data_IF_304910516083
#
_entry.id   IF_304910516083
#
_cell.length_a   1.000
_cell.length_b   1.000
_cell.length_c   1.000
_cell.angle_alpha   90.00
_cell.angle_beta   90.00
_cell.angle_gamma   90.00
#
_symmetry.space_group_name_H-M   'P 1'
#
loop_
_entity.id
_entity.type
_entity.pdbx_description
1 polymer ?
#
# COMPACT_ATOMS: atom_id res chain seq x y z
N UNK A 1 28.11 4.54 -38.07
CA UNK A 1 28.17 5.05 -36.92
C UNK A 1 26.58 4.65 -36.17
N UNK A 2 27.10 3.57 -35.06
CA UNK A 2 25.86 2.93 -35.17
C UNK A 2 25.52 3.84 -33.86
N UNK A 3 24.33 4.60 -33.59
CA UNK A 3 23.99 5.07 -32.37
C UNK A 3 23.64 3.86 -31.34
N UNK A 4 24.07 3.55 -30.67
CA UNK A 4 23.46 2.25 -29.32
C UNK A 4 22.44 3.10 -29.03
N UNK A 5 21.27 3.19 -29.48
CA UNK A 5 19.96 3.32 -28.93
C UNK A 5 19.46 2.72 -27.69
N UNK A 6 20.17 3.09 -26.61
CA UNK A 6 19.26 2.19 -25.47
C UNK A 6 17.99 1.98 -25.12
N UNK A 7 17.86 0.55 -25.10
CA UNK A 7 16.51 -0.08 -25.82
C UNK A 7 15.87 1.07 -24.28
N UNK A 8 15.15 1.16 -24.49
CA UNK A 8 13.92 1.88 -23.67
C UNK A 8 13.25 0.89 -22.63
N UNK A 9 13.17 1.30 -21.58
CA UNK A 9 12.66 0.52 -20.38
C UNK A 9 11.00 0.56 -20.75
N UNK A 10 11.09 -1.10 -20.69
CA UNK A 10 9.61 -1.68 -20.71
C UNK A 10 8.26 -1.19 -19.45
N UNK A 11 7.42 -0.45 -19.73
CA UNK A 11 6.95 -0.24 -18.70
C UNK A 11 5.39 -0.69 -18.99
N UNK A 12 4.71 -1.41 -17.78
CA UNK A 12 3.27 -1.57 -18.35
C UNK A 12 2.45 -0.66 -16.63
N UNK A 13 0.87 -0.32 -17.14
CA UNK A 13 0.61 0.74 -16.25
C UNK A 13 -1.16 0.03 -16.12
N UNK A 14 -1.11 -0.67 -14.67
CA UNK A 14 -2.45 -1.04 -14.09
C UNK A 14 -3.15 -0.14 -13.23
N UNK A 15 -4.23 0.49 -13.37
CA UNK A 15 -5.14 1.29 -13.19
C UNK A 15 -6.22 1.50 -13.67
N UNK A 16 -7.74 1.39 -12.87
CA UNK A 16 -8.77 1.07 -13.42
C UNK A 16 -9.36 2.57 -13.61
N UNK A 17 -9.24 3.34 -13.42
CA UNK A 17 -9.36 4.71 -13.74
C UNK A 17 -8.86 5.11 -15.60
N UNK A 18 -9.40 5.02 -16.33
CA UNK A 18 -8.97 5.08 -17.74
C UNK A 18 -8.75 6.46 -18.09
N UNK A 19 -9.11 7.71 -17.96
CA UNK A 19 -8.46 8.82 -17.85
C UNK A 19 -7.34 9.13 -17.45
N UNK A 20 -7.31 8.67 -16.05
CA UNK A 20 -5.81 8.65 -15.48
C UNK A 20 -4.85 7.83 -16.21
N UNK A 21 -5.06 6.58 -15.94
CA UNK A 21 -4.04 5.78 -17.11
C UNK A 21 -3.61 6.29 -18.62
N UNK A 22 -4.46 6.85 -19.28
CA UNK A 22 -4.22 7.55 -20.30
C UNK A 22 -3.14 8.65 -20.23
N UNK A 23 -3.80 9.35 -19.40
CA UNK A 23 -2.68 10.61 -18.98
C UNK A 23 -1.26 10.16 -18.54
N UNK A 24 -1.42 8.96 -17.69
CA UNK A 24 -0.28 8.80 -17.25
C UNK A 24 0.85 8.32 -18.89
N UNK A 25 0.33 7.10 -19.35
CA UNK A 25 0.86 6.59 -20.84
C UNK A 25 1.38 7.89 -21.50
N UNK A 26 0.39 8.79 -21.58
CA UNK A 26 0.80 9.91 -22.40
C UNK A 26 1.95 10.88 -22.20
N UNK A 27 2.11 10.80 -20.46
CA UNK A 27 3.03 11.45 -20.23
C UNK A 27 4.36 10.25 -20.24
N UNK A 28 4.77 9.05 -20.24
CA UNK A 28 5.44 8.15 -20.05
C UNK A 28 6.05 7.95 -21.58
N UNK A 29 5.28 7.99 -22.57
CA UNK A 29 5.18 7.07 -24.05
C UNK A 29 7.24 7.60 -24.38
N UNK A 30 7.25 9.15 -24.30
CA UNK A 30 8.50 9.25 -24.94
C UNK A 30 9.87 8.86 -24.11
N UNK A 31 9.64 8.54 -22.90
CA UNK A 31 11.07 7.94 -22.37
C UNK A 31 11.03 6.09 -21.71
N UNK A 32 9.79 6.09 -22.19
CA UNK A 32 9.62 4.69 -21.91
C UNK A 32 8.99 3.42 -23.15
N UNK A 33 9.24 2.55 -23.05
CA UNK A 33 7.97 1.63 -23.93
C UNK A 33 7.04 1.04 -23.22
N UNK A 34 5.64 1.33 -24.03
CA UNK A 34 5.02 1.46 -23.02
C UNK A 34 4.38 -0.68 -23.88
N UNK A 35 4.65 -0.80 -22.55
CA UNK A 35 4.14 -2.73 -23.39
C UNK A 35 2.65 -3.07 -23.07
N UNK A 36 2.27 -2.79 -22.21
CA UNK A 36 0.76 -2.85 -21.97
C UNK A 36 -0.19 -2.03 -20.88
N UNK A 37 -1.16 -2.22 -20.88
CA UNK A 37 -2.06 -2.02 -19.78
C UNK A 37 -3.29 -2.55 -19.54
N UNK A 38 -3.88 -2.41 -18.47
CA UNK A 38 -4.93 -3.37 -17.54
C UNK A 38 -5.88 -1.93 -16.77
N UNK A 39 -6.79 -2.49 -16.36
CA UNK A 39 -7.89 -2.00 -15.24
C UNK A 39 -8.28 -2.78 -14.62
N UNK A 40 -8.53 -4.20 -14.48
CA UNK A 40 -8.89 -5.19 -13.78
C UNK A 40 -7.66 -6.07 -13.12
N UNK A 41 -7.90 -7.17 -12.08
CA UNK A 41 -6.93 -7.93 -11.65
C UNK A 41 -6.48 -9.19 -12.50
N UNK A 42 -7.64 -10.11 -13.39
CA UNK A 42 -7.26 -10.74 -13.92
C UNK A 42 -6.61 -10.48 -15.61
N UNK A 43 -7.61 -9.02 -15.77
CA UNK A 43 -6.46 -8.42 -17.30
C UNK A 43 -5.12 -8.41 -16.63
N UNK A 44 -5.11 -7.52 -15.68
CA UNK A 44 -3.35 -7.16 -15.22
C UNK A 44 -2.58 -8.86 -15.21
N UNK A 45 -2.73 -9.21 -14.68
CA UNK A 45 -2.03 -10.60 -14.78
C UNK A 45 -1.55 -11.45 -15.38
N UNK A 46 -2.87 -11.60 -16.66
CA UNK A 46 -2.58 -11.91 -17.99
C UNK A 46 -1.64 -10.98 -18.66
N UNK A 47 -1.92 -9.30 -18.53
CA UNK A 47 -1.15 -8.90 -19.94
C UNK A 47 0.17 -8.83 -19.31
N UNK A 48 0.44 -8.92 -17.56
CA UNK A 48 2.05 -8.72 -17.45
C UNK A 48 2.43 -10.30 -17.48
N UNK A 49 2.03 -11.57 -17.71
CA UNK A 49 2.33 -12.97 -17.91
C UNK A 49 2.64 -13.13 -19.71
N UNK A 50 2.01 -12.05 -20.17
CA UNK A 50 1.98 -12.31 -21.49
C UNK A 50 3.71 -10.89 -21.79
N UNK A 51 3.76 -10.01 -21.38
CA UNK A 51 4.08 -8.84 -21.97
C UNK A 51 5.79 -8.90 -21.18
N UNK A 52 5.53 -9.36 -20.23
CA UNK A 52 6.76 -9.41 -19.01
C UNK A 52 7.65 -7.95 -18.66
N UNK A 53 6.81 -7.34 -18.45
CA UNK A 53 7.38 -5.70 -18.29
C UNK A 53 8.67 -5.48 -17.26
N UNK A 54 9.55 -4.23 -17.61
CA UNK A 54 10.47 -4.39 -16.67
C UNK A 54 10.20 -3.51 -15.31
N UNK A 55 9.28 -2.85 -15.56
CA UNK A 55 8.22 -2.02 -14.18
C UNK A 55 7.16 -1.97 -14.98
N UNK A 56 5.85 -2.34 -13.24
CA UNK A 56 4.41 -1.91 -13.47
C UNK A 56 4.82 -0.71 -12.74
N UNK A 57 3.58 0.05 -13.06
CA UNK A 57 3.16 1.11 -12.62
C UNK A 57 1.69 0.44 -11.88
N UNK A 58 1.36 0.36 -10.41
CA UNK A 58 0.36 -0.51 -9.78
C UNK A 58 -0.65 0.14 -9.09
N UNK A 59 -1.64 0.47 -9.69
CA UNK A 59 -2.60 0.90 -8.59
C UNK A 59 -2.91 -0.03 -7.59
N UNK A 60 -2.93 0.46 -6.17
CA UNK A 60 -3.34 -0.60 -5.47
C UNK A 60 -4.75 -0.51 -4.98
N UNK A 61 -5.76 0.08 -5.89
CA UNK A 61 -6.99 -0.25 -5.29
C UNK A 61 -7.95 -0.61 -6.85
N UNK A 62 -7.32 -2.02 -7.43
CA UNK A 62 -7.69 -2.39 -9.06
C UNK A 62 -8.43 -3.58 -8.62
N UNK A 63 -10.22 -3.22 -9.42
CA UNK A 63 -11.53 -4.50 -8.88
C UNK A 63 -10.88 -5.44 -9.76
N UNK A 64 -11.97 -6.37 -9.59
CA UNK A 64 -11.79 -7.59 -10.19
C UNK A 64 -11.27 -9.12 -9.79
N UNK A 65 -10.88 -9.22 -8.58
CA UNK A 65 -10.03 -10.06 -7.91
C UNK A 65 -10.92 -10.85 -6.64
N UNK A 66 -9.99 -11.35 -5.62
CA UNK A 66 -10.56 -11.57 -4.29
C UNK A 66 -10.29 -10.67 -3.21
N UNK A 67 -10.30 -9.29 -3.69
CA UNK A 67 -10.26 -8.50 -2.85
C UNK A 67 -8.96 -7.58 -2.61
N UNK A 68 -7.93 -7.91 -2.99
CA UNK A 68 -6.39 -7.46 -3.05
C UNK A 68 -6.23 -6.55 -3.36
N UNK A 69 -6.90 -6.63 -4.61
CA UNK A 69 -5.99 -5.30 -5.39
C UNK A 69 -4.67 -5.05 -6.12
N UNK A 70 -4.19 -4.38 -5.83
CA UNK A 70 -2.71 -4.41 -6.33
C UNK A 70 -1.58 -5.41 -5.74
N UNK A 71 -1.62 -5.40 -4.78
CA UNK A 71 -1.07 -6.68 -3.69
C UNK A 71 -1.81 -7.51 -4.27
N UNK A 72 -2.82 -8.13 -4.95
CA UNK A 72 -3.01 -9.72 -5.16
C UNK A 72 -2.84 -9.48 -6.60
N UNK A 73 -2.38 -8.53 -7.23
CA UNK A 73 -1.70 -8.49 -8.79
C UNK A 73 -0.61 -9.00 -8.57
N UNK A 74 0.22 -8.11 -7.90
CA UNK A 74 1.71 -8.34 -7.63
C UNK A 74 2.40 -10.13 -6.94
N UNK A 75 1.24 -10.45 -6.11
CA UNK A 75 1.46 -11.65 -5.74
C UNK A 75 1.38 -13.08 -7.10
N UNK A 76 0.15 -12.88 -7.52
CA UNK A 76 -0.25 -13.65 -8.40
C UNK A 76 0.77 -13.37 -9.76
N UNK A 77 1.45 -12.61 -10.57
CA UNK A 77 2.20 -12.36 -11.23
C UNK A 77 3.55 -12.65 -10.95
N UNK A 78 4.01 -12.81 -10.09
CA UNK A 78 5.09 -13.21 -9.59
C UNK A 78 5.38 -14.37 -10.27
N UNK A 79 5.07 -15.72 -10.12
CA UNK A 79 5.59 -16.84 -10.64
C UNK A 79 5.68 -16.62 -11.90
N UNK A 80 4.88 -15.76 -12.83
CA UNK A 80 4.93 -15.60 -14.56
C UNK A 80 5.95 -14.54 -14.68
N UNK A 81 6.26 -13.53 -13.76
CA UNK A 81 7.60 -12.53 -14.21
C UNK A 81 8.27 -12.25 -12.88
N UNK A 82 8.95 -13.18 -12.85
CA UNK A 82 9.78 -12.70 -11.10
C UNK A 82 11.01 -11.79 -11.24
N UNK A 83 10.90 -11.42 -12.21
CA UNK A 83 12.07 -10.01 -12.64
C UNK A 83 11.85 -8.79 -12.78
N UNK A 84 10.54 -8.66 -13.02
CA UNK A 84 9.32 -7.35 -12.97
C UNK A 84 9.01 -6.73 -11.67
N UNK A 85 9.67 -5.53 -11.58
CA UNK A 85 9.60 -4.45 -10.41
C UNK A 85 8.31 -3.93 -10.11
N UNK A 86 7.60 -3.44 -9.10
CA UNK A 86 6.47 -2.84 -9.20
C UNK A 86 6.80 -1.55 -8.56
N UNK A 87 6.18 -0.29 -8.81
CA UNK A 87 6.20 0.58 -8.41
C UNK A 87 4.71 0.99 -8.07
N UNK A 88 4.07 0.89 -6.99
CA UNK A 88 2.65 1.02 -6.12
C UNK A 88 2.26 2.74 -6.58
N UNK A 89 1.22 2.97 -6.83
CA UNK A 89 1.02 4.15 -7.55
C UNK A 89 -0.66 4.50 -6.85
N UNK A 90 -0.91 5.39 -5.62
CA UNK A 90 -2.48 5.47 -4.97
C UNK A 90 -2.97 6.86 -5.02
N UNK A 91 -4.40 7.15 -4.82
CA UNK A 91 -4.79 8.57 -4.23
C UNK A 91 -4.71 8.94 -2.49
N UNK A 92 -3.89 7.82 -2.26
CA UNK A 92 -3.97 7.49 -0.54
C UNK A 92 -2.62 7.06 0.16
N UNK A 93 -1.96 7.62 0.97
CA UNK A 93 -0.49 7.33 1.47
C UNK A 93 -1.22 6.37 3.07
N UNK A 94 -2.11 5.88 2.95
CA UNK A 94 -2.64 5.31 4.41
C UNK A 94 -1.73 4.06 4.47
N UNK A 95 -1.76 3.46 6.16
CA UNK A 95 -0.43 2.90 6.34
C UNK A 95 -0.86 1.23 6.01
N UNK A 96 -2.32 1.27 6.04
CA UNK A 96 -2.98 -0.49 5.41
C UNK A 96 -2.48 -0.86 3.87
N UNK A 97 -3.13 0.50 2.91
CA UNK A 97 -2.71 0.42 1.40
C UNK A 97 -1.32 0.38 1.42
N UNK A 98 -0.31 1.17 1.88
CA UNK A 98 0.89 0.91 1.68
C UNK A 98 1.80 -0.49 2.11
N UNK A 99 1.10 -0.81 3.92
CA UNK A 99 2.02 -2.13 4.10
C UNK A 99 1.61 -3.23 2.98
N UNK A 100 0.02 -3.38 2.47
CA UNK A 100 -0.35 -4.13 1.87
C UNK A 100 0.73 -4.65 0.74
N UNK A 101 0.60 -3.84 -0.39
CA UNK A 101 1.42 -3.73 -1.27
C UNK A 101 2.97 -4.15 -1.22
N UNK A 102 3.69 -3.20 -0.29
CA UNK A 102 4.86 -3.39 0.08
C UNK A 102 5.29 -5.00 0.74
N UNK A 103 4.54 -5.68 1.40
CA UNK A 103 4.42 -7.23 2.12
C UNK A 103 4.60 -7.94 0.96
N UNK A 104 3.66 -7.37 0.09
CA UNK A 104 3.72 -8.19 -1.39
C UNK A 104 4.78 -8.40 -2.33
N UNK A 105 5.97 -7.44 -2.25
CA UNK A 105 6.92 -7.18 -2.46
C UNK A 105 7.15 -5.79 -3.32
N UNK A 106 6.04 -4.60 -3.62
CA UNK A 106 6.46 -3.47 -4.62
C UNK A 106 7.92 -2.90 -3.91
N UNK A 107 8.44 -2.21 -4.86
CA UNK A 107 10.01 -1.83 -4.89
C UNK A 107 9.47 -0.31 -3.97
N UNK A 108 8.52 0.02 -4.56
CA UNK A 108 8.16 1.61 -4.10
C UNK A 108 6.84 1.79 -4.33
N UNK A 109 7.11 3.16 -3.52
CA UNK A 109 5.07 3.21 -3.38
C UNK A 109 5.20 4.88 -3.46
N UNK A 110 4.15 5.48 -5.06
CA UNK A 110 3.93 7.12 -4.60
C UNK A 110 2.59 7.55 -4.89
N UNK A 111 2.23 8.72 -4.64
CA UNK A 111 0.76 9.28 -4.75
C UNK A 111 0.64 9.38 -5.92
N UNK A 112 -1.09 9.60 -6.60
CA UNK A 112 -1.10 9.83 -7.87
C UNK A 112 -1.16 11.30 -8.08
N UNK A 113 -0.67 12.63 -7.09
CA UNK A 113 -0.15 13.97 -7.28
C UNK A 113 1.14 13.64 -7.42
N UNK A 114 2.07 12.87 -7.67
CA UNK A 114 3.31 12.86 -8.21
C UNK A 114 3.44 13.42 -9.23
N UNK A 115 4.37 14.92 -9.68
CA UNK A 115 4.77 15.09 -11.30
C UNK A 115 5.19 13.94 -12.32
N UNK A 116 4.91 14.24 -13.73
CA UNK A 116 5.17 13.69 -14.12
C UNK A 116 7.13 13.51 -14.96
N UNK A 117 7.14 14.59 -14.52
CA UNK A 117 8.78 14.08 -13.94
C UNK A 117 9.73 13.33 -13.17
N UNK A 118 8.90 13.46 -11.53
CA UNK A 118 9.25 12.45 -10.72
C UNK A 118 8.44 11.07 -11.03
N UNK A 119 7.60 11.02 -11.21
CA UNK A 119 6.88 9.71 -12.16
C UNK A 119 8.36 9.15 -12.86
N UNK A 120 9.16 9.94 -14.38
CA UNK A 120 9.77 9.33 -14.53
C UNK A 120 10.92 9.09 -14.11
N UNK A 121 11.53 9.81 -12.69
CA UNK A 121 12.74 9.79 -12.10
C UNK A 121 12.28 8.51 -11.80
N UNK A 122 11.29 8.43 -11.39
CA UNK A 122 11.32 7.03 -9.73
C UNK A 122 10.85 6.04 -10.58
N UNK A 123 9.85 5.29 -11.90
CA UNK A 123 10.74 4.39 -12.78
C UNK A 123 11.65 3.98 -13.01
N UNK A 124 13.18 5.12 -13.31
CA UNK A 124 14.28 4.84 -13.27
C UNK A 124 14.53 4.25 -12.23
N UNK A 125 14.14 4.99 -11.26
CA UNK A 125 15.26 4.41 -9.80
C UNK A 125 14.83 2.81 -9.46
N UNK A 126 13.43 2.17 -9.70
CA UNK A 126 12.99 1.31 -8.82
C UNK A 126 13.46 0.13 -10.07
N UNK A 127 13.94 0.57 -11.67
CA UNK A 127 14.24 -0.21 -12.24
C UNK A 127 15.93 -0.33 -12.14
N UNK A 128 16.60 0.43 -11.67
CA UNK A 128 17.64 0.17 -11.33
C UNK A 128 18.18 -0.61 -9.83
N UNK A 129 16.86 -0.81 -8.84
CA UNK A 129 17.19 -1.36 -7.80
C UNK A 129 16.95 -0.75 -6.51
N UNK A 130 16.84 0.71 -6.94
CA UNK A 130 16.24 1.53 -5.54
C UNK A 130 14.87 1.31 -5.49
N UNK A 131 14.72 1.59 -3.99
CA UNK A 131 13.68 1.78 -3.41
C UNK A 131 12.60 3.35 -3.79
N UNK A 132 11.79 3.28 -3.59
CA UNK A 132 11.09 5.17 -3.96
C UNK A 132 10.21 5.08 -2.87
N UNK A 133 10.56 5.81 -1.91
CA UNK A 133 9.00 6.59 -1.28
C UNK A 133 9.53 7.06 -0.60
N UNK A 134 7.90 8.87 -0.62
CA UNK A 134 7.88 10.11 0.29
C UNK A 134 8.99 9.29 1.55
N UNK A 135 9.26 10.51 2.15
CA UNK A 135 10.40 10.91 3.57
C UNK A 135 9.22 10.31 4.88
N UNK A 136 8.40 10.72 4.35
CA UNK A 136 6.86 9.97 5.92
C UNK A 136 6.95 8.27 5.21
N UNK A 137 6.73 8.08 4.49
CA UNK A 137 6.34 6.51 3.95
C UNK A 137 7.61 5.65 4.53
N UNK A 138 8.52 5.98 4.10
CA UNK A 138 9.77 5.33 4.03
C UNK A 138 10.66 5.12 5.55
N UNK A 139 9.62 6.04 7.00
CA UNK A 139 9.75 5.95 8.23
C UNK A 139 8.50 4.69 8.25
N UNK A 140 7.55 4.70 8.14
CA UNK A 140 6.65 3.63 8.25
C UNK A 140 6.77 2.78 7.88
N UNK A 141 7.77 2.18 6.41
CA UNK A 141 7.78 1.11 5.70
C UNK A 141 8.99 0.69 7.20
N UNK A 142 9.87 1.37 7.43
CA UNK A 142 11.15 1.04 8.02
C UNK A 142 10.67 0.46 9.12
N UNK A 143 9.63 1.19 10.08
CA UNK A 143 9.14 0.63 11.40
C UNK A 143 7.97 -0.73 11.03
N UNK A 144 7.85 -0.86 9.81
CA UNK A 144 6.68 -2.03 9.77
C UNK A 144 7.67 -3.08 9.54
N UNK A 145 8.95 -3.25 8.81
CA UNK A 145 9.69 -4.34 9.14
C UNK A 145 10.64 -4.58 10.06
N UNK A 146 11.12 -3.94 10.93
CA UNK A 146 11.49 -3.86 12.38
C UNK A 146 10.78 -4.10 13.90
N UNK A 147 9.61 -4.62 13.18
CA UNK A 147 8.86 -5.08 14.49
C UNK A 147 8.19 -3.74 15.73
N UNK A 148 9.19 -2.83 15.12
CA UNK A 148 8.88 -1.63 16.56
C UNK A 148 7.63 -0.54 16.41
N UNK A 149 6.52 -0.37 17.50
CA UNK A 149 5.60 0.30 17.02
C UNK A 149 6.38 1.68 16.60
N UNK A 150 4.94 2.09 15.72
CA UNK A 150 5.76 3.74 15.97
C UNK A 150 5.71 4.64 16.83
N UNK A 151 6.50 5.08 17.03
CA UNK A 151 6.43 5.93 18.31
C UNK A 151 5.93 7.15 18.28
N UNK A 152 4.84 7.14 18.48
CA UNK A 152 4.08 8.92 18.23
C UNK A 152 5.16 9.80 18.99
N UNK A 153 4.90 10.95 18.02
CA UNK A 153 5.77 12.17 17.90
C UNK A 153 4.62 13.14 18.80
N UNK A 154 4.67 12.97 20.32
CA UNK A 154 4.12 14.00 21.19
C UNK A 154 5.25 14.71 21.77
N UNK A 155 5.94 16.05 21.45
CA UNK A 155 6.21 17.03 22.05
C UNK A 155 5.38 17.71 22.61
N UNK A 156 5.58 17.86 24.06
CA UNK A 156 5.26 18.58 25.52
C UNK A 156 5.98 18.45 26.78
N UNK A 157 6.67 19.81 26.77
CA UNK A 157 7.33 19.54 27.92
C UNK A 157 6.93 20.46 29.30
N UNK A 158 7.46 20.08 30.69
CA UNK A 158 7.14 20.71 31.26
C UNK A 158 5.98 20.75 32.54
N UNK A 159 6.46 20.58 33.60
CA UNK A 159 5.58 20.69 34.78
C UNK A 159 6.08 19.70 36.28
N UNK A 160 7.11 20.15 36.66
CA UNK A 160 7.48 19.46 38.24
C UNK A 160 6.36 19.39 39.30
N UNK A 161 6.67 18.60 40.19
CA UNK A 161 6.73 18.42 41.67
C UNK A 161 4.99 18.39 42.17
N UNK A 162 4.92 17.78 43.20
CA UNK A 162 5.31 17.34 44.72
C UNK A 162 3.92 16.17 44.76
N UNK A 163 5.15 15.89 45.53
CA UNK A 163 4.56 14.39 46.83
C UNK A 163 3.26 15.10 48.09
N UNK A 164 2.39 14.55 47.98
CA UNK A 164 0.76 14.51 49.51
C UNK A 164 1.11 12.72 49.43
N UNK A 165 1.59 12.19 50.73
CA UNK A 165 0.88 10.48 51.11
C UNK A 165 -0.50 11.35 51.49
N UNK A 166 -1.64 9.86 51.61
CA UNK A 166 -2.70 9.55 52.60
C UNK A 166 -3.24 8.20 52.06
N UNK A 167 -2.83 7.36 52.98
CA UNK A 167 -3.63 6.35 52.97
C UNK A 167 -3.93 5.93 54.44
N UNK A 168 -4.89 5.11 54.96
CA UNK A 168 -6.32 4.23 53.93
C UNK A 168 -7.10 4.60 54.91
N UNK A 169 -8.35 3.86 55.14
CA UNK A 169 -9.39 3.71 55.87
C UNK A 169 -10.89 2.80 55.00
N UNK A 170 -10.64 1.80 55.78
CA UNK A 170 -11.35 0.37 55.16
C UNK A 170 -13.16 0.19 55.09
N UNK A 171 -13.47 -0.90 54.51
CA UNK A 171 -15.24 -1.80 54.91
C UNK A 171 -15.98 -0.81 54.97
N UNK A 172 -17.28 -1.54 54.11
CA UNK A 172 -18.39 -2.14 54.98
C UNK A 172 -18.91 -2.91 53.76
N UNK A 173 -18.89 -4.07 53.77
CA UNK A 173 -20.32 -4.74 53.06
C UNK A 173 -21.84 -4.34 53.53
N UNK A 174 -22.32 -5.55 52.23
CA UNK A 174 -23.96 -6.07 52.49
C UNK A 174 -24.53 -5.21 51.43
N UNK A 175 -25.67 -5.68 51.15
CA UNK A 175 -26.00 -7.41 50.87
C UNK A 175 -27.02 -7.31 50.00
N UNK A 176 -27.52 -7.92 49.28
CA UNK A 176 -28.32 -8.98 48.88
C UNK A 176 -30.16 -8.60 48.54
N UNK A 177 -30.28 -9.54 47.60
CA UNK A 177 -31.98 -9.96 47.29
C UNK A 177 -31.91 -9.58 45.57
N UNK A 178 -32.25 -10.46 44.72
CA UNK A 178 -32.64 -11.55 44.74
C UNK A 178 -34.10 -11.60 43.72
N UNK A 179 -34.36 -13.09 42.99
CA UNK A 179 -34.93 -13.41 42.49
C UNK A 179 -35.78 -12.51 40.59
N UNK A 180 -34.94 -13.73 39.52
CA UNK A 180 -35.42 -14.88 39.52
C UNK A 180 -37.20 -14.61 38.75
N UNK A 181 -37.21 -15.07 37.60
CA UNK A 181 -38.20 -15.56 37.22
C UNK A 181 -37.79 -15.57 35.33
N UNK A 182 -37.82 -16.01 34.67
CA UNK A 182 -38.46 -17.25 33.88
C UNK A 182 -39.61 -17.28 32.87
N UNK A 183 -39.05 -18.00 32.30
CA UNK A 183 -40.34 -18.59 30.71
C UNK A 183 -40.25 -17.81 29.67
N UNK A 184 -40.44 -17.44 28.66
CA UNK A 184 -40.49 -18.82 27.69
C UNK A 184 -41.05 -18.85 26.87
N UNK A 185 -41.08 -19.17 25.45
CA UNK A 185 -42.34 -19.87 24.45
C UNK A 185 -42.82 -18.94 23.58
N UNK A 186 -42.91 -19.82 21.86
CA UNK A 186 -43.61 -19.48 21.38
C UNK A 186 -43.23 -19.10 19.95
N UNK A 187 -42.78 -19.99 18.97
CA UNK A 187 -43.16 -20.75 17.77
C UNK A 187 -44.44 -20.31 17.15
N UNK A 188 -43.96 -20.59 16.06
CA UNK A 188 -44.70 -20.86 14.48
C UNK A 188 -44.98 -19.32 13.81
N UNK A 189 -45.07 -19.33 12.77
CA UNK A 189 -45.67 -20.26 11.41
C UNK A 189 -44.43 -19.95 10.58
#
# INVERSE_FOLDING_TARGET
MSENETAKIRVAVVDDHEMFRAGVIATLRDSFDIVGQAADVPGSVAMIAQTKPQVVLLDVHVPGGEGGGGAEILAKSRPYSPTTVFLALSVSDAPQDVGAVIRAGAQGYVTKTITGADLISSIKQVHEGYAVFSPKLAGFVLSAFQGVPAAGSDGGADGAARAHDEEPGPAVARGAGGHAGLIARGLHI
#
